data_IF_178705621760
#
_entry.id   IF_178705621760
#
_cell.length_a   1.000
_cell.length_b   1.000
_cell.length_c   1.000
_cell.angle_alpha   90.00
_cell.angle_beta   90.00
_cell.angle_gamma   90.00
#
_symmetry.space_group_name_H-M   'P 1'
#
loop_
_entity.id
_entity.type
_entity.pdbx_description
1 polymer ?
#
# COMPACT_ATOMS: atom_id res chain seq x y z
N UNK A 1 13.18 -19.98 43.78
CA UNK A 1 11.41 -19.63 43.93
C UNK A 1 11.38 -18.15 42.59
N UNK A 2 10.98 -18.62 41.88
CA UNK A 2 10.79 -17.47 40.77
C UNK A 2 9.15 -16.35 41.24
N UNK A 3 9.76 -15.00 41.32
CA UNK A 3 8.87 -14.30 41.95
C UNK A 3 7.53 -14.68 40.82
N UNK A 4 6.37 -14.95 41.12
CA UNK A 4 5.28 -15.33 40.22
C UNK A 4 5.04 -13.95 39.62
N UNK A 5 5.31 -13.17 38.90
CA UNK A 5 4.48 -11.99 38.10
C UNK A 5 2.95 -12.24 38.52
N UNK A 6 2.25 -11.14 38.93
CA UNK A 6 1.25 -11.08 38.80
C UNK A 6 0.33 -9.71 38.55
N UNK A 7 -0.24 -8.96 37.87
CA UNK A 7 -1.02 -7.78 37.69
C UNK A 7 -1.44 -7.62 39.13
N UNK A 8 -0.63 -6.71 39.79
CA UNK A 8 -0.58 -6.47 41.71
C UNK A 8 -1.24 -4.81 41.83
N UNK A 9 -1.42 -4.28 40.26
CA UNK A 9 -2.25 -3.38 40.31
C UNK A 9 -3.39 -3.24 39.41
N UNK A 10 -4.28 -2.59 39.45
CA UNK A 10 -5.04 -2.29 38.44
C UNK A 10 -4.69 -1.63 37.33
N UNK A 11 -3.37 -0.66 37.71
CA UNK A 11 -3.06 0.56 36.95
C UNK A 11 -2.22 -0.67 35.46
N UNK A 12 -0.99 -1.36 36.02
CA UNK A 12 -0.59 -2.11 34.68
C UNK A 12 -1.50 -2.49 33.93
N UNK A 13 -2.81 -3.15 34.16
CA UNK A 13 -4.16 -3.94 33.17
C UNK A 13 -4.49 -2.62 32.62
N UNK A 14 -4.67 -1.59 32.90
CA UNK A 14 -5.19 -0.53 32.24
C UNK A 14 -4.73 -0.02 31.66
N UNK A 15 -3.48 0.38 31.62
CA UNK A 15 -2.78 0.42 30.68
C UNK A 15 -2.23 -0.43 29.20
N UNK A 16 -2.08 -1.49 29.67
CA UNK A 16 -1.97 -2.62 28.65
C UNK A 16 -3.14 -2.03 27.63
N UNK A 17 -4.32 -2.16 28.40
CA UNK A 17 -5.58 -2.03 27.64
C UNK A 17 -5.54 -1.03 26.38
N UNK A 18 -5.07 0.26 27.02
CA UNK A 18 -5.11 1.75 26.57
C UNK A 18 -4.35 1.79 25.57
N UNK A 19 -3.17 0.73 25.49
CA UNK A 19 -1.78 0.29 24.78
C UNK A 19 -2.62 -0.39 23.41
N UNK A 20 -3.20 -1.34 23.80
CA UNK A 20 -3.86 -2.34 22.94
C UNK A 20 -4.70 -1.11 22.09
N UNK A 21 -5.58 -0.62 22.87
CA UNK A 21 -6.08 -0.09 21.94
C UNK A 21 -5.85 1.16 20.80
N UNK A 22 -5.00 1.89 21.21
CA UNK A 22 -4.03 2.77 20.48
C UNK A 22 -2.94 1.93 19.24
N UNK A 23 -3.13 0.86 19.55
CA UNK A 23 -2.15 0.08 18.45
C UNK A 23 -3.58 -0.38 17.23
N UNK A 24 -4.33 -0.63 17.61
CA UNK A 24 -6.08 -1.00 17.21
C UNK A 24 -5.65 -2.54 16.76
N UNK A 25 -6.93 -2.75 16.52
CA UNK A 25 -7.02 -4.44 15.90
C UNK A 25 -6.91 -5.47 16.69
N UNK A 26 -6.45 -5.17 18.11
CA UNK A 26 -6.70 -6.14 19.08
C UNK A 26 -8.23 -6.67 20.00
N UNK A 27 -8.50 -7.84 19.64
CA UNK A 27 -9.81 -8.02 19.98
C UNK A 27 -9.45 -9.54 20.91
N UNK A 28 -10.97 -9.47 21.99
CA UNK A 28 -10.82 -10.75 22.66
C UNK A 28 -10.38 -11.94 22.26
N UNK A 29 -10.42 -12.25 21.13
CA UNK A 29 -10.29 -13.56 20.90
C UNK A 29 -8.08 -13.59 20.46
N UNK A 30 -8.06 -12.13 19.97
CA UNK A 30 -6.24 -12.44 19.70
C UNK A 30 -5.79 -12.14 21.27
N UNK A 31 -5.99 -11.46 21.91
CA UNK A 31 -5.99 -11.39 23.17
C UNK A 31 -5.63 -12.83 24.30
N UNK A 32 -6.67 -13.67 23.84
CA UNK A 32 -6.70 -15.15 24.62
C UNK A 32 -6.00 -15.96 23.68
N UNK A 33 -5.48 -15.29 22.37
CA UNK A 33 -4.44 -16.00 21.45
C UNK A 33 -3.50 -15.87 22.36
N UNK A 34 -2.79 -14.61 22.41
CA UNK A 34 -1.39 -14.65 23.05
C UNK A 34 -1.46 -15.20 24.68
N UNK A 35 -2.08 -14.86 25.03
CA UNK A 35 -1.84 -16.16 26.44
C UNK A 35 -1.62 -17.42 25.88
N UNK A 36 -1.97 -18.15 24.62
CA UNK A 36 -1.60 -19.17 25.01
C UNK A 36 -0.09 -20.12 24.04
N UNK A 37 0.07 -21.40 23.99
CA UNK A 37 1.62 -21.46 23.79
C UNK A 37 2.50 -20.49 24.53
N UNK A 38 3.70 -20.68 23.23
CA UNK A 38 4.79 -19.93 23.76
C UNK A 38 4.83 -18.28 22.87
N UNK A 39 4.17 -17.43 22.86
CA UNK A 39 3.73 -16.50 22.54
C UNK A 39 4.29 -15.25 23.25
N UNK A 40 3.80 -15.24 24.90
CA UNK A 40 4.58 -14.53 25.77
C UNK A 40 5.89 -14.61 26.10
N UNK A 41 6.90 -15.50 25.75
CA UNK A 41 8.52 -15.73 25.23
C UNK A 41 8.68 -15.12 24.35
N UNK A 42 8.10 -15.58 23.36
CA UNK A 42 8.20 -14.21 21.74
C UNK A 42 8.49 -12.96 22.15
N UNK A 43 7.29 -12.70 23.08
CA UNK A 43 6.94 -10.73 22.78
C UNK A 43 8.03 -10.53 23.98
N UNK A 44 8.55 -11.45 25.24
CA UNK A 44 9.72 -10.76 25.88
C UNK A 44 11.12 -10.79 25.13
N UNK A 45 11.11 -11.98 24.67
CA UNK A 45 12.81 -11.90 23.87
C UNK A 45 12.61 -10.60 23.12
N UNK A 46 11.57 -10.51 22.41
CA UNK A 46 11.39 -9.31 20.94
C UNK A 46 11.99 -7.72 22.25
N UNK A 47 11.31 -7.93 23.04
CA UNK A 47 11.22 -6.84 24.03
C UNK A 47 12.67 -6.64 24.89
N UNK A 48 13.20 -7.69 25.02
CA UNK A 48 15.02 -7.57 25.60
C UNK A 48 15.62 -7.65 24.21
N UNK A 49 15.51 -7.00 22.87
CA UNK A 49 16.05 -7.17 21.94
C UNK A 49 17.19 -8.31 21.25
N UNK A 50 16.56 -9.59 21.50
CA UNK A 50 17.23 -11.07 21.49
C UNK A 50 16.30 -11.51 20.20
N UNK A 51 15.08 -10.98 19.70
CA UNK A 51 14.35 -11.31 18.90
C UNK A 51 14.15 -10.00 17.79
N UNK A 52 13.57 -10.22 16.63
CA UNK A 52 12.81 -8.96 15.51
C UNK A 52 11.86 -9.85 14.65
N UNK A 53 11.00 -9.15 14.76
CA UNK A 53 9.89 -9.25 14.45
C UNK A 53 9.63 -8.71 12.94
N UNK A 54 9.26 -10.07 12.23
CA UNK A 54 9.22 -10.20 10.74
C UNK A 54 8.16 -10.52 9.92
N UNK A 55 7.68 -9.35 9.13
CA UNK A 55 6.61 -9.70 8.35
C UNK A 55 6.63 -10.96 7.52
N UNK A 56 5.95 -11.86 7.74
CA UNK A 56 5.96 -12.93 6.33
C UNK A 56 6.36 -12.27 5.27
N UNK A 57 6.81 -12.79 4.62
CA UNK A 57 7.16 -12.47 2.89
C UNK A 57 6.03 -12.64 2.37
N UNK A 58 5.42 -12.24 1.42
CA UNK A 58 4.38 -12.36 0.51
C UNK A 58 4.47 -11.72 -0.86
N UNK A 59 5.28 -12.66 -1.61
CA UNK A 59 5.79 -12.58 -3.48
C UNK A 59 4.51 -12.51 -3.89
N UNK A 60 4.40 -11.24 -5.14
CA UNK A 60 3.78 -12.04 -6.91
C UNK A 60 4.83 -11.42 -7.86
N UNK A 61 4.79 -12.33 -8.71
CA UNK A 61 5.54 -12.08 -9.71
C UNK A 61 4.89 -10.73 -10.40
N UNK A 62 5.48 -9.96 -11.11
CA UNK A 62 4.97 -9.01 -11.60
C UNK A 62 4.64 -9.01 -12.98
N UNK A 63 3.84 -8.86 -13.66
CA UNK A 63 3.85 -8.99 -15.30
C UNK A 63 4.37 -8.30 -15.89
N UNK A 64 5.11 -9.04 -17.05
CA UNK A 64 5.75 -8.59 -17.96
C UNK A 64 6.31 -7.12 -18.56
N UNK A 65 4.33 -6.38 -18.88
CA UNK A 65 4.53 -5.62 -19.84
C UNK A 65 3.17 -5.26 -18.98
N UNK A 66 2.54 -3.86 -19.52
CA UNK A 66 1.41 -3.19 -19.42
C UNK A 66 1.23 -2.91 -20.60
N UNK A 67 -0.04 -2.89 -21.49
CA UNK A 67 -0.54 -1.80 -22.57
C UNK A 67 -1.34 -0.89 -22.29
N UNK A 68 -1.39 0.15 -21.43
CA UNK A 68 -2.83 0.95 -21.85
C UNK A 68 -3.76 0.66 -22.86
N UNK A 69 -3.79 0.76 -24.25
CA UNK A 69 -4.51 0.48 -24.80
C UNK A 69 -5.37 -0.78 -24.60
N UNK A 70 -4.63 -1.96 -24.82
CA UNK A 70 -4.94 -3.27 -24.77
C UNK A 70 -5.98 -3.56 -23.55
N UNK A 71 -5.33 -2.68 -22.42
CA UNK A 71 -6.16 -2.80 -21.34
C UNK A 71 -7.15 -1.65 -20.97
N UNK A 72 -7.16 -0.71 -21.20
CA UNK A 72 -8.62 0.21 -21.25
C UNK A 72 -9.33 1.01 -22.10
N UNK A 73 -8.68 0.23 -23.61
CA UNK A 73 -9.42 0.44 -24.43
C UNK A 73 -8.55 1.16 -25.58
N UNK A 74 -8.84 1.62 -26.64
CA UNK A 74 -8.40 2.80 -27.63
C UNK A 74 -8.08 4.01 -27.33
N UNK A 75 -7.02 4.90 -27.94
CA UNK A 75 -6.62 6.06 -27.50
C UNK A 75 -5.94 6.22 -26.22
N UNK A 76 -6.12 5.40 -24.85
CA UNK A 76 -5.11 5.20 -23.73
C UNK A 76 -3.68 5.03 -24.40
N UNK A 77 -3.19 5.72 -23.39
CA UNK A 77 -1.60 5.75 -23.70
C UNK A 77 -1.03 6.25 -22.48
N UNK A 78 0.21 6.03 -22.71
CA UNK A 78 0.99 6.90 -20.98
C UNK A 78 1.66 8.07 -21.47
N UNK A 79 1.48 8.98 -20.59
CA UNK A 79 1.62 10.10 -20.92
C UNK A 79 3.29 10.50 -21.07
N UNK A 80 3.46 11.39 -22.22
CA UNK A 80 4.21 11.74 -22.38
C UNK A 80 5.07 13.80 -22.66
N UNK A 81 6.17 14.03 -22.03
CA UNK A 81 6.26 14.99 -21.25
C UNK A 81 5.95 16.15 -20.41
N UNK A 82 5.94 17.33 -20.15
CA UNK A 82 5.45 17.56 -18.95
C UNK A 82 3.76 17.54 -18.79
N UNK A 83 4.08 17.84 -17.53
CA UNK A 83 2.01 18.08 -16.93
C UNK A 83 1.26 19.00 -17.33
N UNK A 84 1.66 20.17 -17.91
CA UNK A 84 1.09 20.93 -18.48
C UNK A 84 1.07 20.79 -20.06
N UNK A 85 1.10 19.77 -20.66
CA UNK A 85 1.52 19.55 -21.91
C UNK A 85 0.51 18.65 -22.94
N UNK A 86 0.49 18.30 -23.53
CA UNK A 86 -0.89 17.40 -24.40
C UNK A 86 -0.20 16.13 -24.01
N UNK A 87 0.60 15.51 -23.87
CA UNK A 87 0.57 13.82 -23.06
C UNK A 87 1.37 13.17 -24.35
N UNK A 88 1.58 13.81 -25.50
CA UNK A 88 1.78 13.05 -26.89
C UNK A 88 3.16 13.15 -26.87
N UNK A 89 3.80 13.96 -26.72
CA UNK A 89 5.63 13.84 -27.41
C UNK A 89 6.57 14.18 -26.37
N UNK A 90 7.62 13.63 -26.04
CA UNK A 90 8.96 13.62 -25.17
C UNK A 90 9.04 12.43 -24.43
N UNK A 91 9.61 12.42 -22.78
CA UNK A 91 9.29 11.29 -22.57
C UNK A 91 8.63 10.27 -21.70
N UNK A 92 8.45 9.03 -21.59
CA UNK A 92 7.26 9.01 -20.48
C UNK A 92 7.50 8.69 -19.20
N UNK A 93 5.98 9.46 -18.97
CA UNK A 93 5.72 9.27 -17.47
C UNK A 93 5.69 8.02 -16.78
N UNK A 94 6.98 7.73 -16.57
CA UNK A 94 7.25 6.14 -15.77
C UNK A 94 7.97 6.01 -15.44
N UNK A 95 7.90 5.37 -13.81
CA UNK A 95 9.39 4.88 -12.85
C UNK A 95 10.11 3.79 -13.81
N UNK A 96 11.09 4.30 -14.60
CA UNK A 96 12.13 2.83 -14.83
C UNK A 96 12.36 2.10 -13.60
N UNK A 97 12.62 2.68 -12.58
CA UNK A 97 12.79 1.69 -11.66
C UNK A 97 11.68 0.43 -11.16
N UNK A 98 10.58 0.64 -11.52
CA UNK A 98 9.31 0.26 -11.36
C UNK A 98 9.26 -1.13 -12.96
N UNK A 99 9.90 -0.44 -13.38
CA UNK A 99 9.99 -1.56 -14.71
C UNK A 99 11.42 -2.62 -14.41
N UNK A 100 12.13 -2.56 -13.87
CA UNK A 100 13.19 -3.30 -13.26
C UNK A 100 12.48 -4.26 -11.96
N UNK A 101 11.48 -4.39 -11.35
CA UNK A 101 11.01 -5.34 -10.40
C UNK A 101 10.43 -6.42 -10.99
N UNK A 102 11.02 -7.80 -11.05
CA UNK A 102 10.29 -8.38 -11.30
C UNK A 102 9.27 -9.31 -10.59
N UNK A 103 9.70 -9.08 -9.01
CA UNK A 103 8.68 -9.57 -7.99
C UNK A 103 8.60 -8.67 -6.70
N UNK A 104 7.56 -8.51 -6.72
CA UNK A 104 6.90 -7.63 -5.76
C UNK A 104 6.94 -8.27 -4.21
N UNK A 105 7.49 -8.05 -3.67
CA UNK A 105 7.51 -8.22 -2.10
C UNK A 105 6.59 -7.45 -1.57
N UNK A 106 4.91 -7.35 -1.20
CA UNK A 106 4.23 -7.10 -0.40
C UNK A 106 4.25 -6.49 0.64
N UNK A 107 5.15 -7.02 1.67
CA UNK A 107 5.61 -7.06 3.04
C UNK A 107 6.70 -5.55 3.02
N UNK A 108 7.15 -5.12 2.29
CA UNK A 108 8.18 -3.95 1.67
C UNK A 108 7.33 -3.14 1.41
N UNK A 109 6.03 -2.89 0.97
CA UNK A 109 5.29 -2.04 0.45
C UNK A 109 4.85 -0.85 1.92
N UNK A 110 5.42 0.61 1.13
CA UNK A 110 5.33 1.31 2.42
C UNK A 110 3.79 2.54 1.60
N UNK A 111 3.03 3.18 2.68
CA UNK A 111 1.65 3.63 2.15
C UNK A 111 2.46 5.21 2.40
N UNK A 112 2.41 5.81 1.59
CA UNK A 112 2.71 7.18 1.52
C UNK A 112 1.36 8.20 1.06
N UNK A 113 0.87 9.53 2.21
CA UNK A 113 0.10 9.84 1.70
C UNK A 113 0.95 11.29 1.17
N UNK A 114 1.48 11.82 1.33
CA UNK A 114 2.23 12.72 1.06
C UNK A 114 1.95 14.27 1.83
N UNK A 115 1.01 14.14 2.95
CA UNK A 115 -0.11 15.12 3.44
C UNK A 115 0.91 16.24 4.21
N UNK A 116 1.03 17.26 4.51
CA UNK A 116 2.41 17.69 5.39
C UNK A 116 0.91 18.03 6.49
N UNK A 117 1.67 18.68 7.77
CA UNK A 117 0.42 18.60 8.88
C UNK A 117 -0.21 20.05 8.42
N UNK A 118 -1.93 19.13 8.96
CA UNK A 118 -3.04 20.30 9.04
C UNK A 118 -3.57 20.15 7.03
N UNK A 119 -2.67 19.47 6.76
CA UNK A 119 -3.55 19.43 5.38
C UNK A 119 -4.66 18.29 5.78
N UNK A 120 -5.72 17.93 5.31
CA UNK A 120 -6.46 17.43 5.19
C UNK A 120 -7.03 16.20 3.60
N UNK A 121 -6.52 16.95 2.43
CA UNK A 121 -6.36 16.28 1.46
C UNK A 121 -5.23 17.09 0.44
N UNK A 122 -4.74 16.35 -0.70
CA UNK A 122 -4.08 17.57 -1.71
C UNK A 122 -4.31 16.83 -2.92
N UNK A 123 -4.14 17.53 -4.37
CA UNK A 123 -4.26 17.39 -5.16
C UNK A 123 -3.70 16.79 -5.75
N UNK A 124 -3.93 15.68 -6.88
CA UNK A 124 -3.29 14.62 -7.44
C UNK A 124 -1.88 15.14 -8.10
N UNK A 125 -1.89 15.77 -8.81
CA UNK A 125 -0.31 16.62 -9.21
C UNK A 125 0.27 16.97 -8.36
N UNK A 126 0.18 17.58 -7.27
CA UNK A 126 1.09 18.15 -6.28
C UNK A 126 0.97 16.76 -5.52
N UNK A 127 0.42 16.02 -5.76
CA UNK A 127 1.14 14.63 -4.75
C UNK A 127 1.83 13.27 -5.28
N UNK A 128 1.65 13.39 -6.46
CA UNK A 128 2.81 12.93 -7.67
C UNK A 128 4.01 13.35 -7.35
N UNK A 129 3.81 15.18 -7.44
CA UNK A 129 5.03 15.75 -7.43
C UNK A 129 5.78 15.61 -5.95
N UNK A 130 5.32 15.65 -5.24
CA UNK A 130 6.01 15.26 -3.74
C UNK A 130 6.43 13.91 -4.15
N UNK A 131 5.62 12.59 -4.59
CA UNK A 131 5.92 11.65 -4.56
C UNK A 131 7.67 11.36 -5.55
N UNK A 132 7.29 11.90 -6.57
CA UNK A 132 8.60 12.00 -7.43
C UNK A 132 10.20 12.69 -6.97
N UNK A 133 9.63 13.65 -5.57
CA UNK A 133 11.00 14.21 -5.13
C UNK A 133 10.92 13.26 -3.71
N UNK A 134 10.49 12.16 -3.30
CA UNK A 134 11.12 10.98 -2.54
C UNK A 134 12.37 9.61 -3.11
N UNK A 135 12.79 9.25 -2.69
CA UNK A 135 13.49 8.45 -3.02
C UNK A 135 13.10 6.91 -2.66
N UNK A 136 12.52 7.14 -3.40
CA UNK A 136 10.93 6.02 -3.21
C UNK A 136 10.69 5.49 -4.51
N UNK A 137 10.93 3.97 -4.93
CA UNK A 137 10.43 3.65 -5.88
C UNK A 137 8.76 3.31 -6.09
N UNK A 138 7.92 4.14 -7.46
CA UNK A 138 6.63 4.39 -7.48
C UNK A 138 6.31 3.56 -8.67
N UNK A 139 5.50 2.45 -8.02
CA UNK A 139 4.81 1.57 -8.62
C UNK A 139 4.31 1.95 -9.71
N UNK A 140 3.88 0.85 -11.00
CA UNK A 140 3.46 1.22 -12.68
C UNK A 140 2.47 0.43 -12.93
N UNK A 141 2.30 0.31 -14.08
CA UNK A 141 1.03 -0.72 -14.65
C UNK A 141 1.18 -2.07 -14.43
N UNK A 142 2.72 -2.79 -14.24
CA UNK A 142 3.03 -4.01 -14.40
C UNK A 142 3.04 -4.70 -13.17
N UNK A 143 2.65 -3.89 -12.09
CA UNK A 143 2.79 -4.16 -10.40
C UNK A 143 1.27 -3.98 -10.27
N UNK A 144 0.16 -3.07 -10.84
CA UNK A 144 -0.82 -2.90 -11.29
C UNK A 144 -1.62 -4.18 -11.83
N UNK A 145 -1.08 -4.66 -12.54
CA UNK A 145 -1.72 -5.63 -13.76
C UNK A 145 -1.67 -7.27 -12.97
N UNK A 146 -0.20 -7.43 -12.47
CA UNK A 146 0.17 -9.01 -11.92
C UNK A 146 -1.02 -8.83 -10.13
N UNK A 147 -1.13 -7.48 -9.24
CA UNK A 147 -2.49 -7.74 -8.79
C UNK A 147 -3.67 -8.14 -9.11
N UNK A 148 -3.93 -7.39 -10.17
CA UNK A 148 -5.23 -7.92 -10.67
C UNK A 148 -5.24 -9.10 -11.16
N UNK A 149 -4.11 -9.78 -11.65
CA UNK A 149 -4.33 -10.64 -12.19
C UNK A 149 -4.44 -12.09 -11.10
N UNK A 150 -3.57 -11.62 -9.61
CA UNK A 150 -3.85 -12.46 -8.83
C UNK A 150 -4.99 -12.32 -8.34
N UNK A 151 -5.73 -11.26 -7.77
CA UNK A 151 -7.32 -11.07 -7.45
C UNK A 151 -8.17 -11.59 -8.07
N UNK A 152 -7.87 -12.00 -9.70
CA UNK A 152 -8.70 -12.52 -10.66
C UNK A 152 -8.64 -14.09 -10.21
N UNK A 153 -7.41 -14.53 -10.44
CA UNK A 153 -7.39 -16.09 -9.74
C UNK A 153 -7.73 -16.54 -8.73
N UNK A 154 -7.22 -15.91 -7.57
CA UNK A 154 -7.30 -16.32 -5.98
C UNK A 154 -8.10 -15.65 -5.37
N UNK A 155 -8.89 -14.52 -5.69
CA UNK A 155 -10.29 -13.92 -5.10
C UNK A 155 -9.76 -13.65 -3.42
N UNK A 156 -10.39 -13.93 -3.01
CA UNK A 156 -9.99 -14.18 -0.63
C UNK A 156 -8.71 -14.55 -0.54
N UNK A 157 -8.28 -14.80 -1.17
CA UNK A 157 -6.79 -15.85 -0.98
C UNK A 157 -6.27 -14.51 -1.74
N UNK A 158 -6.46 -13.48 -2.18
CA UNK A 158 -4.97 -12.66 -3.28
C UNK A 158 -4.55 -11.74 -2.39
N UNK A 159 -3.08 -11.51 -2.99
CA UNK A 159 -2.39 -10.37 -2.54
C UNK A 159 -3.47 -9.22 -1.94
N UNK A 160 -4.36 -8.35 -2.65
CA UNK A 160 -5.00 -7.73 -2.63
C UNK A 160 -5.69 -7.78 -0.84
N UNK A 161 -6.09 -8.82 -0.50
CA UNK A 161 -6.97 -9.61 1.11
C UNK A 161 -5.91 -9.52 1.84
N UNK A 162 -4.68 -9.74 1.12
CA UNK A 162 -3.50 -9.74 2.27
C UNK A 162 -3.06 -8.46 2.79
N UNK A 163 -2.92 -7.53 2.00
CA UNK A 163 -2.61 -5.92 2.16
C UNK A 163 -3.64 -5.48 2.99
N UNK A 164 -4.99 -5.67 3.08
CA UNK A 164 -5.89 -5.52 3.80
C UNK A 164 -5.78 -5.75 5.37
N UNK A 165 -6.08 -7.28 5.09
CA UNK A 165 -5.82 -8.02 6.47
C UNK A 165 -4.14 -7.70 7.31
N UNK A 166 -2.89 -7.11 6.77
CA UNK A 166 -1.88 -7.22 7.57
C UNK A 166 -1.69 -6.03 7.46
N UNK A 167 -1.79 -4.93 6.54
CA UNK A 167 -2.12 -3.39 6.38
C UNK A 167 -2.94 -2.54 6.44
N UNK A 168 -3.61 -3.07 6.86
CA UNK A 168 -5.19 -2.05 6.66
C UNK A 168 -5.75 -1.53 5.23
N UNK A 169 -5.15 -1.70 4.12
CA UNK A 169 -4.96 -1.08 3.04
C UNK A 169 -6.26 -1.02 2.25
N UNK A 170 -7.15 -0.17 2.26
CA UNK A 170 -8.22 0.03 1.32
C UNK A 170 -8.43 0.53 0.39
N UNK A 171 -7.31 1.15 -0.37
CA UNK A 171 -6.39 2.09 -1.26
C UNK A 171 -5.24 1.89 -1.93
N UNK A 172 -4.83 2.02 -2.59
CA UNK A 172 -3.54 1.93 -3.42
C UNK A 172 -3.77 2.46 -4.98
N UNK A 173 -2.83 3.36 -4.96
CA UNK A 173 -2.61 3.94 -6.58
C UNK A 173 -1.04 3.44 -6.92
N UNK A 174 -1.00 3.67 -8.48
CA UNK A 174 0.11 3.23 -8.80
C UNK A 174 1.15 4.42 -10.03
N UNK A 175 1.40 5.00 -8.69
CA UNK A 175 2.01 6.40 -9.16
C UNK A 175 2.92 6.50 -10.82
N UNK A 176 3.73 5.40 -10.66
CA UNK A 176 5.18 5.14 -11.50
C UNK A 176 4.54 4.92 -12.95
N UNK A 177 3.19 4.89 -13.21
CA UNK A 177 2.94 5.34 -14.46
C UNK A 177 1.56 6.11 -14.78
N UNK A 178 2.14 6.97 -15.54
CA UNK A 178 1.03 7.94 -15.07
C UNK A 178 -0.13 8.13 -16.97
N UNK A 179 -1.10 7.83 -17.17
CA UNK A 179 -2.01 7.21 -17.75
C UNK A 179 -2.35 9.06 -18.54
N UNK A 180 -2.21 8.94 -20.12
CA UNK A 180 -2.83 9.86 -20.75
C UNK A 180 -4.48 8.63 -21.04
N UNK A 181 -5.33 10.06 -20.58
CA UNK A 181 -6.74 9.43 -21.16
C UNK A 181 -6.96 9.66 -22.66
N UNK A 182 -8.23 9.06 -23.29
CA UNK A 182 -8.07 9.57 -24.61
C UNK A 182 -8.40 11.39 -24.83
N UNK A 183 -8.83 11.80 -24.29
CA UNK A 183 -9.63 13.28 -24.29
C UNK A 183 -8.52 14.06 -23.71
N UNK A 184 -6.85 14.11 -23.50
CA UNK A 184 -6.14 14.50 -22.70
C UNK A 184 -5.67 14.67 -21.29
N UNK A 185 -6.63 13.74 -20.33
CA UNK A 185 -6.43 13.86 -19.13
C UNK A 185 -5.35 13.05 -18.71
N UNK A 186 -4.00 13.59 -17.59
CA UNK A 186 -3.48 13.03 -16.89
C UNK A 186 -4.33 11.85 -16.02
N UNK A 187 -3.98 10.51 -15.64
CA UNK A 187 -4.59 9.78 -14.62
C UNK A 187 -3.86 8.50 -13.79
N UNK A 188 -3.82 8.28 -12.97
CA UNK A 188 -3.34 7.07 -12.13
C UNK A 188 -4.13 5.86 -11.94
N UNK A 189 -3.21 4.92 -12.24
CA UNK A 189 -4.32 3.57 -11.96
C UNK A 189 -4.50 3.18 -10.20
N UNK A 190 -5.30 2.81 -10.00
CA UNK A 190 -5.83 2.27 -8.45
C UNK A 190 -6.63 1.31 -8.29
N UNK A 191 -6.49 0.78 -7.01
CA UNK A 191 -7.72 -0.42 -6.21
C UNK A 191 -8.28 0.61 -5.48
N UNK A 192 -9.24 0.03 -5.24
CA UNK A 192 -10.03 0.28 -4.15
C UNK A 192 -11.50 -0.51 -3.57
N UNK A 193 -11.22 -0.93 -2.02
CA UNK A 193 -11.69 -1.83 -1.63
C UNK A 193 -13.08 -0.99 -1.19
N UNK A 194 -14.43 -1.78 -1.72
CA UNK A 194 -15.46 -1.44 -1.02
C UNK A 194 -16.40 -1.78 0.26
N UNK A 195 -17.07 -1.03 0.96
CA UNK A 195 -17.89 -1.45 1.94
C UNK A 195 -17.93 -3.00 2.77
N UNK A 196 -18.53 -3.64 1.05
CA UNK A 196 -18.69 -4.94 1.03
C UNK A 196 -17.36 -6.02 0.94
N UNK A 197 -16.97 -5.39 0.98
CA UNK A 197 -15.32 -6.50 1.23
C UNK A 197 -14.83 -6.71 -0.26
N UNK A 198 -15.08 -6.30 -1.10
CA UNK A 198 -14.63 -6.42 -2.87
C UNK A 198 -13.82 -5.18 -3.32
N UNK A 199 -12.75 -5.87 -3.85
CA UNK A 199 -11.72 -4.74 -4.16
C UNK A 199 -12.73 -4.45 -5.74
N UNK A 200 -12.68 -3.19 -6.15
CA UNK A 200 -12.36 -2.30 -7.83
C UNK A 200 -11.33 -2.16 -8.33
N UNK A 201 -11.04 -1.55 -9.10
CA UNK A 201 -10.20 -0.85 -9.58
C UNK A 201 -11.18 0.01 -10.45
N UNK A 202 -9.96 1.18 -11.00
CA UNK A 202 -10.22 2.65 -11.66
C UNK A 202 -8.89 2.92 -12.10
N UNK A 203 -9.15 4.35 -12.87
CA UNK A 203 -8.23 5.56 -12.86
C UNK A 203 -8.80 6.91 -12.26
N UNK A 204 -7.70 7.32 -11.82
CA UNK A 204 -8.03 8.44 -11.23
C UNK A 204 -7.00 9.95 -11.50
N UNK A 205 -8.20 10.92 -12.23
CA UNK A 205 -8.04 11.71 -12.48
C UNK A 205 -6.63 12.72 -11.90
N UNK A 206 -5.65 12.78 -12.02
CA UNK A 206 -4.32 13.67 -10.69
C UNK A 206 -5.24 15.47 -10.85
N UNK A 207 -6.15 16.15 -11.84
CA UNK A 207 -6.80 17.25 -11.47
C UNK A 207 -7.25 17.00 -10.07
N UNK A 208 -8.18 15.99 -9.75
CA UNK A 208 -8.90 15.32 -8.44
C UNK A 208 -7.75 15.85 -7.10
N UNK A 209 -8.60 15.42 -5.79
CA UNK A 209 -7.81 15.71 -4.95
C UNK A 209 -8.07 14.09 -3.80
N UNK A 210 -6.80 14.29 -3.09
CA UNK A 210 -6.71 12.87 -2.20
C UNK A 210 -6.66 12.56 -0.97
N UNK A 211 -7.40 12.16 -0.15
CA UNK A 211 -7.64 12.04 1.32
C UNK A 211 -6.10 10.93 1.95
N UNK A 212 -6.60 11.96 2.98
CA UNK A 212 -5.61 10.94 3.69
C UNK A 212 -5.65 9.11 3.94
N UNK A 213 -6.88 8.80 3.92
CA UNK A 213 -7.30 7.44 3.47
C UNK A 213 -7.18 6.80 2.18
N UNK A 214 -6.43 7.62 1.31
CA UNK A 214 -5.77 7.03 0.14
C UNK A 214 -4.53 7.30 -0.35
N UNK A 215 -3.53 6.54 0.34
CA UNK A 215 -2.10 6.73 0.65
C UNK A 215 -1.35 5.56 -0.98
N UNK A 216 -0.42 6.25 -1.32
CA UNK A 216 0.17 5.73 -2.44
C UNK A 216 1.14 4.34 -2.22
N UNK A 217 0.97 3.31 -2.89
CA UNK A 217 1.74 2.33 -2.22
C UNK A 217 3.09 2.43 -3.05
N UNK A 218 3.98 2.03 -2.27
CA UNK A 218 5.67 2.68 -2.81
C UNK A 218 6.70 1.50 -2.34
N UNK A 219 8.09 1.53 -2.79
CA UNK A 219 9.02 0.46 -2.22
C UNK A 219 10.21 1.58 -2.08
N UNK A 220 10.83 1.51 -0.36
CA UNK A 220 12.06 2.27 -0.50
C UNK A 220 13.46 1.92 -1.39
N UNK A 221 14.20 3.33 -2.06
CA UNK A 221 14.93 2.58 -2.31
C UNK A 221 15.90 2.19 -1.75
N UNK A 222 16.14 0.96 -1.91
CA UNK A 222 17.70 1.17 -1.45
C UNK A 222 18.83 1.79 -2.24
#
# INVERSE_FOLDING_TARGET
MSDKFTFSSAGLVHELELAMDRAGGYNAGLVKRMCQGDHLVHIREYLLGHAEVKMPKRIITCAAFFNPAEFLGGGWSIWKGPADGDGLSGEEDQDERSLMITELDLAELLFETCLKEKEEYIAGEEKLKRLKTKNSVLLGGRQFLALRQDWQKNGSESALEWLYETKGATYLDFPGLVLRRPDGRRCLLAFCRDGGGRWGWGYYWLGGDWFGDNPSAVLASN
#
